data_IF_335131067321
#
_entry.id   IF_335131067321
#
_cell.length_a   1.000
_cell.length_b   1.000
_cell.length_c   1.000
_cell.angle_alpha   90.00
_cell.angle_beta   90.00
_cell.angle_gamma   90.00
#
_symmetry.space_group_name_H-M   'P 1'
#
loop_
_entity.id
_entity.type
_entity.pdbx_description
1 polymer ?
#
# COMPACT_ATOMS: atom_id res chain seq x y z
N UNK A 1 9.11 9.05 -14.29
CA UNK A 1 8.93 7.55 -14.94
C UNK A 1 7.54 7.61 -15.97
N UNK A 2 7.92 7.19 -16.87
CA UNK A 2 6.70 7.12 -18.27
C UNK A 2 5.44 6.74 -17.27
N UNK A 3 4.28 7.67 -17.95
CA UNK A 3 2.90 6.92 -17.51
C UNK A 3 2.85 5.57 -17.57
N UNK A 4 3.44 5.41 -18.89
CA UNK A 4 2.89 4.11 -19.85
C UNK A 4 3.69 2.30 -18.77
N UNK A 5 4.43 3.25 -18.07
CA UNK A 5 5.84 2.18 -16.99
C UNK A 5 4.66 1.79 -15.85
N UNK A 6 4.64 3.56 -15.23
CA UNK A 6 4.21 3.76 -13.51
C UNK A 6 2.46 2.84 -13.36
N UNK A 7 1.86 2.65 -14.50
CA UNK A 7 0.35 2.44 -14.75
C UNK A 7 0.00 0.54 -14.16
N UNK A 8 0.97 0.22 -15.18
CA UNK A 8 0.84 -1.31 -15.26
C UNK A 8 1.67 -1.67 -14.08
N UNK A 9 2.56 -1.40 -13.40
CA UNK A 9 3.53 -1.23 -12.16
C UNK A 9 2.53 -1.13 -10.73
N UNK A 10 1.98 -0.09 -10.82
CA UNK A 10 0.92 0.10 -9.72
C UNK A 10 -0.20 -0.90 -9.72
N UNK A 11 -0.92 -1.29 -10.65
CA UNK A 11 -1.69 -2.38 -10.81
C UNK A 11 -1.68 -3.45 -10.78
N UNK A 12 -0.28 -3.93 -11.01
CA UNK A 12 0.55 -5.48 -10.46
C UNK A 12 0.55 -5.07 -9.38
N UNK A 13 1.15 -4.31 -8.40
CA UNK A 13 0.80 -4.30 -7.15
C UNK A 13 0.09 -4.14 -6.66
N UNK A 14 -1.14 -3.44 -6.84
CA UNK A 14 -2.43 -3.35 -6.13
C UNK A 14 -2.93 -4.82 -6.36
N UNK A 15 -3.21 -5.67 -7.58
CA UNK A 15 -3.28 -7.41 -7.82
C UNK A 15 -2.89 -8.08 -6.47
N UNK A 16 -1.20 -7.58 -6.24
CA UNK A 16 -0.62 -8.39 -5.19
C UNK A 16 -0.90 -8.54 -3.53
N UNK A 17 -1.31 -6.94 -3.26
CA UNK A 17 -1.67 -6.23 -2.27
C UNK A 17 -3.09 -7.35 -1.72
N UNK A 18 -4.45 -6.99 -2.89
CA UNK A 18 -5.68 -7.85 -3.01
C UNK A 18 -5.47 -9.26 -2.86
N UNK A 19 -4.59 -10.10 -3.61
CA UNK A 19 -4.51 -11.61 -3.40
C UNK A 19 -3.55 -11.53 -2.12
N UNK A 20 -2.99 -10.84 -1.32
CA UNK A 20 -2.42 -11.13 -0.34
C UNK A 20 -3.58 -10.59 0.69
N UNK A 21 -4.71 -10.40 1.06
CA UNK A 21 -5.92 -10.07 1.34
C UNK A 21 -6.79 -11.11 1.47
N UNK A 22 -7.17 -11.74 -0.05
CA UNK A 22 -7.57 -13.10 -0.53
C UNK A 22 -7.32 -14.05 -0.09
N UNK A 23 -6.00 -14.24 0.15
CA UNK A 23 -5.04 -15.69 0.55
C UNK A 23 -4.57 -15.19 1.92
N UNK A 24 -5.22 -15.19 2.87
CA UNK A 24 -4.33 -14.59 3.89
C UNK A 24 -3.99 -15.83 4.45
N UNK A 25 -4.44 -16.76 4.74
CA UNK A 25 -4.54 -17.91 5.20
C UNK A 25 -2.83 -18.98 4.70
N UNK A 26 -2.74 -18.27 3.20
CA UNK A 26 -0.99 -18.96 2.65
C UNK A 26 -0.50 -17.86 3.22
N UNK A 27 -0.33 -16.57 3.44
CA UNK A 27 0.39 -15.68 3.84
C UNK A 27 0.64 -16.10 5.28
N UNK A 28 -0.18 -16.50 6.21
CA UNK A 28 -0.50 -17.20 7.74
C UNK A 28 0.60 -18.52 7.82
N UNK A 29 0.00 -19.17 6.54
CA UNK A 29 1.21 -20.58 6.72
C UNK A 29 2.48 -20.57 6.29
N UNK A 30 2.97 -19.32 5.27
CA UNK A 30 4.03 -18.92 5.51
C UNK A 30 4.98 -18.45 6.41
N UNK A 31 4.39 -17.46 6.57
CA UNK A 31 5.08 -16.56 7.83
C UNK A 31 4.84 -16.66 9.37
N UNK A 32 3.30 -17.90 9.86
CA UNK A 32 3.37 -17.84 10.91
C UNK A 32 2.64 -17.02 11.78
N UNK A 33 2.40 -16.92 13.19
CA UNK A 33 1.68 -15.94 13.92
C UNK A 33 3.03 -15.16 14.59
N UNK A 34 1.92 -13.68 14.05
CA UNK A 34 2.95 -12.98 15.07
C UNK A 34 2.40 -12.58 16.20
N UNK A 35 3.84 -12.72 17.32
CA UNK A 35 3.15 -12.41 18.82
C UNK A 35 2.74 -11.18 19.06
N UNK A 36 3.46 -9.74 18.41
CA UNK A 36 2.91 -8.86 18.29
C UNK A 36 1.09 -8.59 18.21
N UNK A 37 1.02 -9.01 16.60
CA UNK A 37 -0.35 -9.24 16.68
C UNK A 37 -2.14 -9.88 17.58
N UNK A 38 -0.85 -10.94 17.71
CA UNK A 38 -2.17 -11.63 18.99
C UNK A 38 -1.85 -11.06 19.85
N UNK A 39 -1.35 -10.26 20.83
CA UNK A 39 -0.76 -9.27 21.75
C UNK A 39 -2.20 -8.06 21.69
N UNK A 40 -1.95 -7.34 20.52
CA UNK A 40 -2.73 -6.34 20.05
C UNK A 40 -4.14 -6.19 19.69
N UNK A 41 -4.05 -7.88 19.07
CA UNK A 41 -5.72 -7.75 18.55
C UNK A 41 -6.06 -9.20 19.14
N UNK A 42 -5.73 -9.90 19.71
CA UNK A 42 -6.53 -11.11 20.54
C UNK A 42 -6.22 -12.37 19.58
N UNK A 43 -6.75 -13.33 20.19
CA UNK A 43 -6.43 -14.79 19.44
C UNK A 43 -6.99 -15.34 17.97
N UNK A 44 -5.91 -14.92 17.00
CA UNK A 44 -5.86 -14.59 15.53
C UNK A 44 -5.77 -13.40 15.18
N UNK A 45 -5.12 -12.56 15.97
CA UNK A 45 -4.84 -11.21 15.49
C UNK A 45 -3.60 -10.98 14.50
N UNK A 46 -2.79 -11.83 14.69
CA UNK A 46 -1.73 -12.66 12.81
C UNK A 46 -2.82 -12.17 12.01
N UNK A 47 -3.91 -12.91 11.96
CA UNK A 47 -4.75 -13.21 10.40
C UNK A 47 -5.89 -11.29 10.11
N UNK A 48 -5.91 -10.98 11.18
CA UNK A 48 -6.31 -9.24 11.00
C UNK A 48 -5.09 -8.50 10.54
N UNK A 49 -3.57 -8.73 10.84
CA UNK A 49 -2.24 -7.98 10.76
C UNK A 49 -1.81 -8.21 9.49
N UNK A 50 -2.03 -9.75 8.75
CA UNK A 50 -1.73 -9.32 7.45
C UNK A 50 -2.32 -9.02 6.47
N UNK A 51 -3.88 -9.54 7.23
CA UNK A 51 -5.27 -8.17 6.00
C UNK A 51 -4.50 -6.92 5.80
N UNK A 52 -4.65 -6.35 6.95
CA UNK A 52 -4.58 -4.59 7.55
C UNK A 52 -3.01 -4.64 6.21
N UNK A 53 -1.90 -5.05 6.32
CA UNK A 53 -0.80 -5.12 5.40
C UNK A 53 -1.09 -5.50 3.72
N UNK A 54 -2.20 -6.29 3.59
CA UNK A 54 -2.47 -6.35 1.97
C UNK A 54 -3.25 -4.95 1.72
N UNK A 55 -4.10 -4.64 2.60
CA UNK A 55 -4.82 -3.47 2.58
C UNK A 55 -3.81 -2.52 2.24
N UNK A 56 -2.70 -2.33 2.98
CA UNK A 56 -2.19 -0.84 2.77
C UNK A 56 -0.97 -1.04 1.58
N UNK A 57 -0.52 -2.53 1.11
CA UNK A 57 -0.03 -2.75 -0.10
C UNK A 57 -0.16 -2.19 -1.06
N UNK A 58 -2.20 -2.59 -1.14
CA UNK A 58 -3.16 -2.19 -2.21
C UNK A 58 -3.08 -0.93 -2.37
N UNK A 59 -3.20 0.49 -1.01
CA UNK A 59 -2.76 1.92 -1.13
C UNK A 59 -1.73 2.30 -2.14
N UNK A 60 -0.43 1.74 -1.51
CA UNK A 60 0.72 2.02 -2.23
C UNK A 60 0.57 1.77 -3.71
N UNK A 61 -0.06 0.76 -4.22
CA UNK A 61 -0.20 0.09 -5.64
C UNK A 61 -0.55 1.49 -6.53
N UNK A 62 -1.87 1.81 -5.96
CA UNK A 62 -2.89 3.11 -5.98
C UNK A 62 -1.86 4.12 -5.90
N UNK A 63 -1.42 4.38 -5.07
CA UNK A 63 -0.27 5.79 -5.21
C UNK A 63 0.93 5.66 -6.03
N UNK A 64 1.59 4.47 -6.47
CA UNK A 64 2.16 4.35 -7.35
C UNK A 64 1.37 4.64 -9.06
N UNK A 65 0.35 4.04 -9.15
CA UNK A 65 -0.37 4.00 -10.57
C UNK A 65 -1.21 6.01 -10.55
N UNK A 66 -1.30 6.62 -9.83
CA UNK A 66 -1.94 7.59 -9.41
C UNK A 66 -0.96 9.13 -9.84
N UNK A 67 0.66 8.62 -9.28
CA UNK A 67 1.31 9.39 -9.75
C UNK A 67 1.63 10.41 -8.29
N UNK A 68 0.41 10.38 -7.22
CA UNK A 68 0.14 11.36 -6.51
C UNK A 68 0.92 12.18 -5.76
N UNK A 69 2.30 11.24 -5.74
CA UNK A 69 3.54 12.26 -5.03
C UNK A 69 3.87 13.31 -5.74
N UNK A 70 3.78 12.94 -6.98
CA UNK A 70 4.52 14.12 -8.13
C UNK A 70 3.31 15.48 -8.18
N UNK A 71 2.07 15.07 -7.88
CA UNK A 71 0.80 15.94 -7.60
C UNK A 71 1.48 17.06 -6.72
N UNK A 72 1.08 16.60 -5.30
CA UNK A 72 1.54 16.71 -4.41
C UNK A 72 2.94 18.15 -4.14
N UNK A 73 3.89 17.52 -4.91
CA UNK A 73 5.13 17.91 -4.92
C UNK A 73 5.10 19.25 -6.08
N UNK A 74 4.29 19.06 -6.89
CA UNK A 74 4.03 20.38 -8.19
C UNK A 74 3.12 21.29 -6.76
N UNK A 75 2.02 21.05 -6.86
CA UNK A 75 1.01 22.30 -5.50
C UNK A 75 1.86 22.75 -4.55
N UNK A 76 2.42 21.93 -3.83
CA UNK A 76 3.57 22.55 -2.84
C UNK A 76 4.64 23.65 -3.44
N UNK A 77 5.26 23.32 -4.83
CA UNK A 77 6.03 23.84 -5.19
C UNK A 77 5.61 24.93 -5.74
N UNK A 78 4.35 25.30 -6.62
CA UNK A 78 3.57 26.19 -6.65
C UNK A 78 3.32 27.14 -5.57
N UNK A 79 2.56 26.83 -4.73
CA UNK A 79 2.08 27.34 -3.49
C UNK A 79 3.92 27.92 -3.42
N UNK A 80 4.70 27.87 -3.28
CA UNK A 80 6.12 28.18 -2.39
C UNK A 80 6.62 29.38 -3.32
N UNK A 81 6.52 29.00 -4.69
CA UNK A 81 6.97 29.54 -5.38
C UNK A 81 6.18 30.77 -6.08
N UNK A 82 4.89 31.17 -5.74
CA UNK A 82 3.73 32.10 -6.43
C UNK A 82 3.73 33.13 -5.00
N UNK A 83 4.66 32.65 -3.77
CA UNK A 83 4.31 33.97 -3.14
C UNK A 83 5.71 34.84 -3.27
N UNK A 84 5.20 35.68 -4.54
CA UNK A 84 6.38 36.64 -5.19
C UNK A 84 5.77 37.03 -6.36
N UNK A 85 4.48 37.79 -6.71
CA UNK A 85 3.68 38.56 -6.98
C UNK A 85 3.09 39.87 -6.92
#
# INVERSE_FOLDING_TARGET
MSPLIRIPLGLAVMVVGFLMVQKTDVVLSWFGRIPFAEEKFGSGGSRFFYKLLGIATTFLGIFIATNVISGILEDLAGILTHSGS
#
